data_IF_072273980371
#
_entry.id   IF_072273980371
#
_cell.length_a   1.000
_cell.length_b   1.000
_cell.length_c   1.000
_cell.angle_alpha   90.00
_cell.angle_beta   90.00
_cell.angle_gamma   90.00
#
_symmetry.space_group_name_H-M   'P 1'
#
loop_
_entity.id
_entity.type
_entity.pdbx_description
1 polymer ?
#
# COMPACT_ATOMS: atom_id res chain seq x y z
N UNK A 1 14.01 13.76 4.04
CA UNK A 1 12.85 12.73 4.22
C UNK A 1 12.04 13.84 3.92
N UNK A 2 10.64 13.28 3.29
CA UNK A 2 9.22 14.59 2.81
C UNK A 2 9.17 14.97 4.23
N UNK A 3 8.02 15.93 4.03
CA UNK A 3 7.12 16.34 5.27
C UNK A 3 5.62 15.96 4.53
N UNK A 4 4.78 16.07 5.58
CA UNK A 4 3.10 15.22 5.27
C UNK A 4 2.65 16.26 4.09
N UNK A 5 2.78 18.03 4.39
CA UNK A 5 2.48 18.69 3.22
C UNK A 5 3.10 18.42 1.74
N UNK A 6 3.96 17.83 1.65
CA UNK A 6 4.75 17.61 0.53
C UNK A 6 4.37 16.02 -0.22
N UNK A 7 3.48 15.40 0.96
CA UNK A 7 3.55 13.87 0.53
C UNK A 7 1.59 14.69 -0.09
N UNK A 8 0.87 15.20 0.69
CA UNK A 8 -0.35 15.45 0.57
C UNK A 8 -0.05 16.39 -0.88
N UNK A 9 0.49 17.20 -1.50
CA UNK A 9 0.19 17.66 -2.54
C UNK A 9 0.62 16.86 -3.90
N UNK A 10 1.94 16.04 -3.56
CA UNK A 10 2.02 14.92 -4.92
C UNK A 10 0.75 14.21 -4.63
N UNK A 11 0.32 13.71 -3.64
CA UNK A 11 -0.98 13.15 -3.60
C UNK A 11 -1.84 13.39 -4.52
N UNK A 12 -2.03 14.93 -3.93
CA UNK A 12 -3.11 15.71 -5.24
C UNK A 12 -2.58 15.34 -6.65
N UNK A 13 -1.43 15.67 -6.87
CA UNK A 13 -1.23 15.74 -8.30
C UNK A 13 -1.27 14.73 -8.91
N UNK A 14 -1.38 13.56 -7.90
CA UNK A 14 -1.14 12.57 -8.52
C UNK A 14 -2.76 11.90 -8.63
N UNK A 15 -3.63 12.24 -7.69
CA UNK A 15 -5.35 12.03 -8.12
C UNK A 15 -5.82 12.63 -9.56
N UNK A 16 -5.10 14.25 -9.41
CA UNK A 16 -5.85 15.00 -10.48
C UNK A 16 -5.54 14.49 -12.42
N UNK A 17 -4.13 13.50 -11.97
CA UNK A 17 -3.58 12.98 -13.00
C UNK A 17 -4.39 11.60 -13.44
N UNK A 18 -5.26 10.97 -12.61
CA UNK A 18 -6.34 9.99 -12.85
C UNK A 18 -7.81 10.58 -12.89
N UNK A 19 -7.98 11.88 -13.12
CA UNK A 19 -9.17 12.47 -13.39
C UNK A 19 -9.53 12.30 -12.07
N UNK A 20 -9.36 12.48 -10.77
CA UNK A 20 -10.11 12.11 -9.47
C UNK A 20 -9.71 13.38 -8.48
N UNK A 21 -11.10 13.82 -7.86
CA UNK A 21 -10.77 14.73 -6.68
C UNK A 21 -9.71 14.79 -5.90
N UNK A 22 -9.01 15.93 -5.37
CA UNK A 22 -8.06 15.99 -5.03
C UNK A 22 -8.19 15.45 -3.40
N UNK A 23 -7.45 14.86 -2.72
CA UNK A 23 -7.43 14.55 -1.11
C UNK A 23 -7.19 15.80 -0.38
N UNK A 24 -8.03 15.92 0.27
CA UNK A 24 -8.18 17.31 1.44
C UNK A 24 -7.05 17.39 2.86
N UNK A 25 -6.89 15.94 2.78
CA UNK A 25 -5.80 16.03 4.35
C UNK A 25 -5.32 14.32 4.45
N UNK A 26 -4.29 14.10 4.76
CA UNK A 26 -3.44 12.76 5.15
C UNK A 26 -3.99 12.10 6.09
N UNK A 27 -4.97 12.98 6.91
CA UNK A 27 -5.48 12.64 8.62
C UNK A 27 -6.78 12.15 8.56
N UNK A 28 -7.10 12.08 7.39
CA UNK A 28 -8.67 11.64 7.04
C UNK A 28 -8.80 10.50 6.36
N UNK A 29 -10.04 9.51 6.46
CA UNK A 29 -10.00 8.60 5.30
C UNK A 29 -9.92 9.40 4.03
N UNK A 30 -10.11 8.94 2.93
CA UNK A 30 -10.77 9.40 1.51
C UNK A 30 -10.76 8.34 0.74
N UNK A 31 -12.26 8.35 0.32
CA UNK A 31 -12.35 7.47 -0.54
C UNK A 31 -12.42 7.77 -2.28
N UNK A 32 -12.03 7.26 -2.87
CA UNK A 32 -11.94 7.80 -4.38
C UNK A 32 -13.70 6.60 -5.32
N UNK A 33 -14.12 8.17 -6.09
CA UNK A 33 -14.84 7.33 -6.71
C UNK A 33 -14.49 6.60 -8.20
N UNK A 34 -14.62 5.15 -8.17
CA UNK A 34 -14.57 4.04 -10.10
C UNK A 34 -13.08 3.74 -9.47
N UNK A 35 -12.51 3.11 -10.63
CA UNK A 35 -11.40 2.28 -10.64
C UNK A 35 -10.13 3.07 -10.59
N UNK A 36 -8.82 2.76 -10.17
CA UNK A 36 -8.07 3.40 -11.01
C UNK A 36 -6.46 2.36 -10.30
N UNK A 37 -5.74 1.54 -11.08
CA UNK A 37 -4.92 0.99 -11.26
C UNK A 37 -3.61 1.06 -10.25
N UNK A 38 -3.23 0.11 -9.34
CA UNK A 38 -3.08 0.05 -8.24
C UNK A 38 -1.51 0.56 -8.68
N UNK A 39 -0.57 -0.26 -9.26
CA UNK A 39 0.74 -0.56 -9.34
C UNK A 39 1.05 1.29 -10.21
N UNK A 40 0.10 1.65 -11.29
CA UNK A 40 0.46 2.83 -11.86
C UNK A 40 0.33 3.68 -10.66
N UNK A 41 -0.79 4.36 -10.28
CA UNK A 41 -1.22 5.03 -9.25
C UNK A 41 -0.07 5.14 -8.16
N UNK A 42 0.23 4.35 -7.48
CA UNK A 42 1.43 4.29 -6.27
C UNK A 42 2.81 4.24 -6.98
N UNK A 43 3.24 4.32 -8.12
CA UNK A 43 4.10 4.62 -8.92
C UNK A 43 4.48 5.70 -9.82
N UNK A 44 3.27 6.78 -9.60
CA UNK A 44 3.09 7.87 -9.95
C UNK A 44 3.42 8.85 -8.49
N UNK A 45 2.71 8.87 -7.58
CA UNK A 45 2.85 8.88 -6.59
C UNK A 45 3.96 8.92 -5.89
N UNK A 46 4.66 7.94 -6.02
CA UNK A 46 5.95 7.90 -5.68
C UNK A 46 7.51 8.60 -6.43
N UNK A 47 7.42 8.71 -7.95
CA UNK A 47 7.70 9.32 -8.51
C UNK A 47 7.77 10.83 -8.60
N UNK A 48 6.49 11.54 -7.82
CA UNK A 48 6.38 12.88 -7.55
C UNK A 48 6.63 12.96 -6.31
N UNK A 49 6.72 12.36 -4.73
CA UNK A 49 7.71 12.14 -3.60
C UNK A 49 9.16 12.28 -3.37
N UNK A 50 9.32 11.66 -4.26
CA UNK A 50 10.64 10.87 -4.37
C UNK A 50 11.56 11.64 -5.34
N UNK A 51 11.35 12.43 -6.00
CA UNK A 51 11.70 13.03 -7.40
C UNK A 51 12.69 12.42 -7.67
N UNK A 52 14.09 12.76 -8.47
CA UNK A 52 15.32 11.59 -8.83
C UNK A 52 15.99 11.41 -7.69
N UNK A 53 15.62 11.04 -6.43
CA UNK A 53 16.52 10.49 -5.51
C UNK A 53 16.02 9.16 -4.66
N UNK A 54 15.10 8.68 -5.46
CA UNK A 54 14.67 7.40 -5.09
C UNK A 54 15.36 6.24 -3.91
N UNK A 55 15.08 5.93 -2.87
CA UNK A 55 15.91 4.42 -2.54
C UNK A 55 14.48 3.83 -2.77
N UNK A 56 14.88 2.91 -3.69
CA UNK A 56 13.36 1.20 -3.71
C UNK A 56 13.34 0.63 -2.87
N UNK A 57 12.89 0.30 -1.75
CA UNK A 57 12.50 -0.82 -0.65
C UNK A 57 11.82 -2.05 -2.08
N UNK A 58 12.79 -2.20 -3.02
CA UNK A 58 12.23 -3.07 -3.74
C UNK A 58 12.50 -4.89 -3.08
N UNK A 59 13.16 -4.73 -2.15
CA UNK A 59 12.96 -6.00 -0.98
C UNK A 59 12.80 -5.31 0.61
N UNK A 60 11.42 -5.81 0.62
CA UNK A 60 11.38 -5.73 1.71
C UNK A 60 11.63 -6.29 2.65
N UNK A 61 12.96 -7.08 3.37
CA UNK A 61 13.91 -7.37 4.22
C UNK A 61 13.69 -6.20 5.43
N UNK A 62 13.89 -4.96 5.47
CA UNK A 62 14.58 -3.69 5.99
C UNK A 62 12.96 -3.71 7.39
N UNK A 63 11.72 -3.91 6.82
CA UNK A 63 10.72 -2.98 7.31
C UNK A 63 9.57 -4.66 8.50
N UNK A 64 10.54 -4.52 9.95
CA UNK A 64 9.61 -5.35 10.74
C UNK A 64 9.66 -5.10 12.36
N UNK A 65 8.66 -5.36 13.35
CA UNK A 65 8.85 -4.87 14.64
C UNK A 65 9.54 -3.89 15.09
N UNK A 66 11.14 -4.70 14.90
CA UNK A 66 11.94 -3.67 15.09
C UNK A 66 13.26 -3.59 14.52
N UNK A 67 12.30 -2.66 13.11
CA UNK A 67 13.06 -1.71 12.26
C UNK A 67 12.87 -0.56 12.57
N UNK A 68 14.23 0.48 12.98
CA UNK A 68 14.23 1.46 12.90
C UNK A 68 13.82 2.76 12.72
N UNK A 69 12.51 1.91 11.50
CA UNK A 69 11.85 2.91 10.42
C UNK A 69 11.81 4.36 10.74
N UNK A 70 12.47 4.85 10.16
CA UNK A 70 12.91 6.68 10.34
C UNK A 70 11.20 7.09 10.26
N UNK A 71 11.52 8.59 11.18
CA UNK A 71 10.21 9.09 11.00
C UNK A 71 10.19 10.04 9.47
N UNK A 72 8.86 10.28 9.02
CA UNK A 72 8.98 10.74 7.67
C UNK A 72 9.66 9.99 6.37
N UNK A 73 9.63 8.48 7.00
CA UNK A 73 10.00 7.56 5.56
C UNK A 73 8.82 7.06 4.79
N UNK A 74 9.01 7.33 3.50
CA UNK A 74 8.32 7.00 2.47
C UNK A 74 8.96 5.69 1.80
N UNK A 75 7.41 4.98 1.37
CA UNK A 75 8.24 3.46 0.62
C UNK A 75 6.65 3.25 -0.43
N UNK A 76 7.02 2.43 -1.24
CA UNK A 76 6.25 2.13 -2.04
C UNK A 76 6.57 0.46 -2.26
N UNK A 77 5.56 -0.18 -2.18
CA UNK A 77 5.18 -1.67 -1.96
C UNK A 77 4.52 -2.06 -3.17
N UNK A 78 5.08 -3.59 -4.29
CA UNK A 78 4.92 -3.80 -4.63
C UNK A 78 4.27 -5.56 -4.09
N UNK A 79 3.17 -5.90 -3.99
CA UNK A 79 2.52 -7.50 -3.55
C UNK A 79 2.30 -8.22 -4.42
N UNK A 80 3.31 -8.79 -4.48
CA UNK A 80 2.82 -10.34 -5.73
C UNK A 80 2.25 -11.11 -4.74
N UNK A 81 1.50 -12.37 -5.24
CA UNK A 81 0.97 -13.38 -4.64
C UNK A 81 0.35 -14.23 -5.17
N UNK A 82 -0.25 -14.94 -4.92
CA UNK A 82 -1.30 -16.16 -5.30
C UNK A 82 -2.74 -16.07 -4.52
N UNK A 83 -3.80 -15.65 -4.37
CA UNK A 83 -4.56 -15.50 -5.72
C UNK A 83 -4.25 -14.39 -6.49
N UNK A 84 -4.27 -14.01 -7.81
CA UNK A 84 -3.49 -12.52 -8.30
C UNK A 84 -4.38 -11.57 -8.28
N UNK A 85 -5.67 -11.62 -7.25
CA UNK A 85 -6.47 -10.27 -6.87
C UNK A 85 -5.39 -9.85 -5.75
N UNK A 86 -5.13 -10.88 -4.97
CA UNK A 86 -3.98 -9.80 -4.15
C UNK A 86 -2.90 -9.16 -4.65
N UNK A 87 -2.58 -9.09 -6.10
CA UNK A 87 -1.54 -8.45 -6.24
C UNK A 87 -1.67 -6.78 -6.08
N UNK A 88 -1.42 -5.96 -5.20
CA UNK A 88 -1.22 -4.92 -4.91
C UNK A 88 -0.18 -4.06 -5.02
N UNK A 89 -0.64 -2.82 -5.77
CA UNK A 89 0.54 -1.64 -5.40
C UNK A 89 0.40 -0.18 -4.27
N UNK A 90 1.14 0.21 -3.56
CA UNK A 90 0.83 0.85 -2.26
C UNK A 90 2.13 1.63 -2.00
N UNK A 91 1.81 3.01 -1.53
CA UNK A 91 2.66 3.42 -0.68
C UNK A 91 2.23 3.47 0.54
N UNK A 92 3.82 4.12 2.05
CA UNK A 92 3.27 4.28 3.18
C UNK A 92 3.89 5.24 3.00
N UNK A 93 3.46 6.05 4.28
CA UNK A 93 4.14 7.26 4.87
C UNK A 93 4.30 7.06 6.56
N UNK A 94 5.35 7.21 7.27
CA UNK A 94 5.36 6.93 8.78
C UNK A 94 5.65 8.63 9.36
N UNK A 95 4.54 8.78 9.69
CA UNK A 95 4.75 10.06 10.67
C UNK A 95 3.46 9.81 11.90
N UNK A 96 4.20 10.48 12.87
CA UNK A 96 3.76 10.63 14.43
C UNK A 96 3.56 9.13 14.99
N UNK A 97 4.33 8.38 14.52
CA UNK A 97 3.97 7.01 15.15
C UNK A 97 2.68 5.98 14.84
N UNK A 98 2.48 6.80 13.64
CA UNK A 98 1.14 5.80 12.65
C UNK A 98 1.83 5.41 11.09
N UNK A 99 1.62 4.55 10.50
CA UNK A 99 1.92 4.23 9.03
C UNK A 99 0.62 4.97 8.40
N UNK A 100 0.32 5.63 7.27
CA UNK A 100 -0.46 6.25 6.50
C UNK A 100 -0.58 5.59 5.12
N UNK A 101 -1.50 4.59 4.94
CA UNK A 101 -1.40 3.63 3.74
C UNK A 101 -1.92 4.65 3.00
N UNK A 102 -1.12 4.80 1.27
CA UNK A 102 -1.91 5.52 0.39
C UNK A 102 -2.30 4.01 -0.54
N UNK A 103 -3.36 4.05 -0.72
CA UNK A 103 -3.64 2.69 -1.52
C UNK A 103 -4.56 2.68 -2.14
N UNK A 104 -5.05 1.95 -3.16
CA UNK A 104 -5.82 2.22 -4.56
C UNK A 104 -6.38 0.51 -4.99
N UNK A 105 -7.58 -0.40 -4.97
CA UNK A 105 -7.95 -1.26 -5.30
C UNK A 105 -8.37 -1.16 -6.62
N UNK A 106 -8.08 -2.99 -7.35
CA UNK A 106 -9.00 -3.26 -8.43
C UNK A 106 -10.35 -4.06 -8.20
N UNK A 107 -11.40 -3.05 -8.54
CA UNK A 107 -12.49 -3.92 -8.34
C UNK A 107 -13.34 -3.46 -6.79
N UNK A 108 -12.93 -2.78 -5.88
CA UNK A 108 -13.54 -2.47 -4.74
C UNK A 108 -13.90 -1.02 -4.36
N UNK A 109 -14.59 -0.15 -3.75
CA UNK A 109 -14.39 0.74 -3.14
C UNK A 109 -13.27 0.36 -1.84
N UNK A 110 -12.41 1.63 -2.43
CA UNK A 110 -11.12 1.51 -1.60
C UNK A 110 -10.84 2.61 -0.53
N UNK A 111 -10.96 2.52 0.56
CA UNK A 111 -10.19 3.47 1.56
C UNK A 111 -8.45 4.27 1.12
N UNK A 112 -8.67 5.05 0.01
CA UNK A 112 -7.21 5.64 -0.50
C UNK A 112 -6.18 6.17 0.32
N UNK A 113 -6.85 6.60 1.49
CA UNK A 113 -5.81 6.58 2.95
C UNK A 113 -6.47 6.25 3.91
N UNK A 114 -5.91 4.65 4.89
CA UNK A 114 -5.73 4.30 5.94
C UNK A 114 -4.70 4.39 6.59
N UNK A 115 -5.15 4.94 7.60
CA UNK A 115 -4.41 5.11 8.58
C UNK A 115 -4.45 4.00 9.87
N UNK A 116 -3.08 3.58 10.17
CA UNK A 116 -3.23 2.67 11.94
C UNK A 116 -1.77 2.78 12.00
N UNK A 117 -1.44 2.31 13.33
CA UNK A 117 0.11 2.24 14.21
C UNK A 117 0.88 1.84 13.60
N UNK A 118 2.23 2.38 13.93
CA UNK A 118 3.50 2.19 13.02
C UNK A 118 3.45 0.17 13.17
N UNK A 119 3.00 -0.11 14.58
CA UNK A 119 3.46 -1.41 14.84
C UNK A 119 2.87 -2.55 14.40
N UNK A 120 1.32 -2.08 13.92
CA UNK A 120 0.29 -2.86 13.21
C UNK A 120 0.78 -3.05 11.86
N UNK A 121 1.18 -1.70 11.84
CA UNK A 121 1.85 -1.83 9.86
C UNK A 121 2.73 -2.74 9.96
N UNK A 122 3.69 -2.76 11.10
CA UNK A 122 4.79 -3.54 10.67
C UNK A 122 4.92 -4.94 10.96
N UNK A 123 3.70 -5.54 11.87
CA UNK A 123 3.22 -6.73 12.57
C UNK A 123 2.27 -6.81 10.88
N UNK A 124 1.87 -6.44 10.55
CA UNK A 124 1.31 -6.99 9.36
C UNK A 124 2.12 -7.07 7.91
N UNK A 125 2.80 -6.59 7.91
CA UNK A 125 4.21 -7.13 6.93
C UNK A 125 4.98 -8.32 7.18
N UNK A 126 5.66 -8.19 8.52
CA UNK A 126 6.22 -9.35 8.87
C UNK A 126 5.10 -10.86 8.57
N UNK A 127 3.86 -10.84 8.41
CA UNK A 127 2.83 -11.65 8.43
C UNK A 127 3.16 -12.28 6.54
N UNK A 128 2.70 -10.84 5.60
CA UNK A 128 2.92 -10.70 4.54
C UNK A 128 4.17 -12.00 4.43
N UNK A 129 5.22 -11.23 4.86
CA UNK A 129 6.35 -11.93 4.53
C UNK A 129 6.94 -13.50 5.06
N UNK A 130 6.06 -13.97 5.81
CA UNK A 130 5.48 -15.22 6.31
C UNK A 130 4.55 -16.11 5.49
N UNK A 131 4.05 -15.79 4.39
CA UNK A 131 3.28 -16.07 3.59
C UNK A 131 1.99 -16.37 3.98
N UNK A 132 1.28 -15.27 5.28
CA UNK A 132 -0.18 -15.13 5.55
C UNK A 132 -0.25 -14.18 4.61
N UNK A 133 -1.07 -13.88 3.37
CA UNK A 133 -1.30 -13.10 2.67
C UNK A 133 -2.59 -12.53 3.12
N UNK A 134 -3.55 -13.79 3.40
CA UNK A 134 -5.20 -13.67 3.77
C UNK A 134 -5.17 -12.67 4.75
N UNK A 135 -4.62 -13.35 6.29
CA UNK A 135 -4.84 -12.17 7.37
C UNK A 135 -4.03 -10.88 7.26
N UNK A 136 -3.05 -10.75 6.69
CA UNK A 136 -1.78 -9.47 6.57
C UNK A 136 -3.28 -8.32 5.73
N UNK A 137 -3.62 -8.89 4.68
CA UNK A 137 -4.42 -8.42 3.82
C UNK A 137 -5.58 -7.90 4.79
N UNK A 138 -6.56 -8.95 5.28
CA UNK A 138 -7.37 -7.77 6.29
C UNK A 138 -7.12 -7.18 7.59
N UNK A 139 -5.57 -7.51 7.62
CA UNK A 139 -5.49 -6.17 9.13
C UNK A 139 -4.85 -5.31 8.07
N UNK A 140 -3.93 -4.85 7.13
CA UNK A 140 -3.36 -3.86 6.22
C UNK A 140 -4.67 -2.96 5.53
N UNK A 141 -5.47 -3.37 4.76
CA UNK A 141 -6.65 -3.31 4.25
C UNK A 141 -7.65 -3.39 4.78
N UNK A 142 -8.22 -3.63 5.89
CA UNK A 142 -9.62 -3.96 5.85
C UNK A 142 -10.29 -4.57 5.05
N UNK A 143 -9.75 -5.47 3.93
CA UNK A 143 -10.30 -6.49 3.44
C UNK A 143 -10.53 -7.63 3.56
N UNK A 144 -11.92 -7.77 4.31
CA UNK A 144 -12.38 -9.43 4.20
C UNK A 144 -12.03 -10.24 2.76
N UNK A 145 -11.08 -11.17 2.92
CA UNK A 145 -11.29 -12.12 1.94
C UNK A 145 -11.75 -13.24 1.93
N UNK A 146 -13.22 -13.18 2.11
CA UNK A 146 -13.89 -13.93 2.14
C UNK A 146 -14.56 -14.56 0.99
N UNK A 147 -14.26 -13.97 0.09
CA UNK A 147 -14.33 -14.41 -1.71
C UNK A 147 -13.40 -15.25 -2.59
N UNK A 148 -12.63 -15.54 -1.91
CA UNK A 148 -11.25 -15.97 -2.76
C UNK A 148 -12.05 -18.01 -3.02
N UNK A 149 -12.26 -17.94 -3.58
CA UNK A 149 -12.36 -19.10 -4.12
C UNK A 149 -10.84 -20.05 -4.46
N UNK A 150 -10.61 -20.45 -4.02
CA UNK A 150 -9.16 -21.14 -4.54
C UNK A 150 -9.47 -21.76 -5.79
N UNK A 151 -9.19 -20.90 -7.40
CA UNK A 151 -9.35 -21.73 -8.11
C UNK A 151 -7.86 -22.54 -8.46
N UNK A 152 -8.46 -23.94 -7.98
CA UNK A 152 -7.80 -25.45 -7.71
C UNK A 152 -6.23 -24.99 -8.16
N UNK A 153 -5.69 -25.48 -6.93
CA UNK A 153 -3.89 -25.30 -7.11
C UNK A 153 -4.29 -26.46 -8.31
N UNK A 154 -3.68 -26.84 -9.59
CA UNK A 154 -3.44 -27.64 -10.24
C UNK A 154 -2.10 -27.73 -10.21
N UNK A 155 -1.81 -28.79 -8.84
CA UNK A 155 -0.87 -29.99 -9.16
C UNK A 155 -0.45 -30.53 -10.27
N UNK A 156 0.30 -30.05 -11.03
CA UNK A 156 0.90 -30.49 -12.15
C UNK A 156 1.83 -31.44 -11.17
N UNK A 157 1.40 -33.11 -10.88
CA UNK A 157 2.73 -33.74 -10.88
C UNK A 157 3.16 -34.63 -11.89
N UNK A 158 4.52 -33.69 -12.42
CA UNK A 158 4.80 -34.64 -13.81
C UNK A 158 5.72 -35.52 -12.97
N UNK A 159 4.69 -37.01 -13.97
CA UNK A 159 5.18 -38.05 -13.46
C UNK A 159 6.67 -38.39 -14.66
#
# INVERSE_FOLDING_TARGET
MPFPYQILAALRDTLRGFGKKPAGSLMHEYDTDGEIPCFYFAGDLLQKVAGENYTSAENSTALGPNSGTPEGAFFHFAVQGEPSECNHGFCVYFWNNNAILIQVYVNKPVKLILRMSRLDFLNAMANLRAGNCVSAYANLFGVAIEKFTPHSIQTSVAN
#
